data_IF_635421313643
#
_entry.id   IF_635421313643
#
_cell.length_a   1.000
_cell.length_b   1.000
_cell.length_c   1.000
_cell.angle_alpha   90.00
_cell.angle_beta   90.00
_cell.angle_gamma   90.00
#
_symmetry.space_group_name_H-M   'P 1'
#
loop_
_entity.id
_entity.type
_entity.pdbx_description
1 polymer ?
#
# COMPACT_ATOMS: atom_id res chain seq x y z
N UNK A 1 -16.84 -3.77 3.67
CA UNK A 1 -16.34 -3.99 4.11
C UNK A 1 -17.59 -4.32 5.19
N UNK A 2 -17.51 -5.38 6.58
CA UNK A 2 -18.91 -5.79 7.36
C UNK A 2 -18.72 -4.13 8.26
N UNK A 3 -19.50 -4.94 8.97
CA UNK A 3 -20.19 -3.68 10.21
C UNK A 3 -19.19 -3.45 10.76
N UNK A 4 -18.16 -4.11 11.12
CA UNK A 4 -16.85 -3.98 12.19
C UNK A 4 -15.39 -3.60 11.40
N UNK A 5 -15.88 -3.02 9.92
CA UNK A 5 -14.51 -2.59 9.15
C UNK A 5 -13.91 -3.41 8.89
N UNK A 6 -14.35 -5.00 8.59
CA UNK A 6 -13.09 -5.98 8.17
C UNK A 6 -13.61 -5.97 6.44
N UNK A 7 -12.76 -6.06 5.65
CA UNK A 7 -12.63 -6.00 4.79
C UNK A 7 -12.78 -7.34 4.29
N UNK A 8 -13.90 -7.77 3.25
CA UNK A 8 -14.74 -8.61 2.74
C UNK A 8 -14.28 -9.31 1.65
N UNK A 9 -13.91 -10.17 1.20
CA UNK A 9 -13.32 -11.00 -0.09
C UNK A 9 -14.98 -11.17 -0.67
N UNK A 10 -15.74 -10.73 -1.93
CA UNK A 10 -16.71 -10.79 -2.20
C UNK A 10 -16.48 -11.27 -4.10
N UNK A 11 -16.73 -12.56 -4.04
CA UNK A 11 -15.90 -13.25 -5.30
C UNK A 11 -16.84 -13.57 -6.61
N UNK A 12 -18.45 -12.45 -6.37
CA UNK A 12 -19.98 -13.28 -6.90
C UNK A 12 -20.60 -11.94 -7.25
N UNK A 13 -20.86 -11.62 -8.51
CA UNK A 13 -21.25 -10.52 -9.11
C UNK A 13 -22.78 -11.45 -9.89
N UNK A 14 -24.12 -10.97 -8.54
CA UNK A 14 -25.05 -11.43 -9.52
C UNK A 14 -25.51 -10.73 -11.05
N UNK A 15 -26.92 -11.86 -11.79
CA UNK A 15 -26.83 -11.20 -12.43
C UNK A 15 -27.11 -9.62 -12.90
N UNK A 16 -27.52 -9.14 -11.82
CA UNK A 16 -28.31 -7.71 -11.87
C UNK A 16 -26.66 -6.32 -11.60
N UNK A 17 -25.86 -7.31 -11.87
CA UNK A 17 -24.29 -6.79 -11.59
C UNK A 17 -23.94 -6.42 -9.94
N UNK A 18 -25.49 -6.39 -9.26
CA UNK A 18 -25.08 -6.58 -7.62
C UNK A 18 -23.54 -6.93 -7.47
N UNK A 19 -23.36 -7.04 -6.00
CA UNK A 19 -22.25 -7.55 -4.94
C UNK A 19 -23.10 -8.85 -4.36
N UNK A 20 -23.06 -10.21 -4.94
CA UNK A 20 -23.79 -11.09 -4.00
C UNK A 20 -22.44 -11.50 -2.50
N UNK A 21 -23.11 -11.44 -1.28
CA UNK A 21 -22.12 -11.73 -0.62
C UNK A 21 -22.94 -13.30 -0.11
N UNK A 22 -21.51 -14.28 -0.02
CA UNK A 22 -22.03 -15.25 0.59
C UNK A 22 -22.94 -15.14 1.46
N UNK A 23 -23.52 -16.50 2.17
CA UNK A 23 -23.98 -16.46 3.58
C UNK A 23 -23.11 -17.00 4.85
N UNK A 24 -21.92 -16.71 4.48
CA UNK A 24 -20.87 -17.05 5.24
C UNK A 24 -20.01 -16.08 4.59
N UNK A 25 -19.37 -14.86 5.16
CA UNK A 25 -18.73 -14.23 4.65
C UNK A 25 -17.01 -14.40 4.33
N UNK A 26 -16.30 -14.32 3.71
CA UNK A 26 -15.13 -14.64 3.31
C UNK A 26 -14.21 -13.53 3.49
N UNK A 27 -13.51 -13.76 5.06
CA UNK A 27 -12.92 -12.21 4.74
C UNK A 27 -11.47 -12.71 4.26
N UNK A 28 -11.01 -11.04 3.97
CA UNK A 28 -9.79 -10.59 3.07
C UNK A 28 -8.94 -11.55 3.62
N UNK A 29 -7.56 -11.78 2.65
CA UNK A 29 -6.35 -11.92 2.87
C UNK A 29 -5.04 -11.07 2.36
N UNK A 30 -4.18 -10.65 3.45
CA UNK A 30 -2.91 -10.03 3.44
C UNK A 30 -2.53 -9.33 1.90
N UNK A 31 -2.60 -10.16 0.79
CA UNK A 31 -3.12 -9.99 -0.85
C UNK A 31 -4.14 -8.90 -1.15
N UNK A 32 -5.03 -8.92 -0.33
CA UNK A 32 -6.26 -7.57 -1.05
C UNK A 32 -5.91 -6.95 0.07
N UNK A 33 -5.28 -6.92 1.22
CA UNK A 33 -5.11 -5.50 1.99
C UNK A 33 -3.57 -4.85 1.37
N UNK A 34 -2.93 -5.51 0.61
CA UNK A 34 -1.61 -4.87 -0.22
C UNK A 34 -1.67 -4.63 -1.20
N UNK A 35 -2.88 -4.84 -1.86
CA UNK A 35 -3.29 -4.69 -3.24
C UNK A 35 -3.64 -3.31 -3.08
N UNK A 36 -4.82 -3.45 -2.51
CA UNK A 36 -6.05 -2.21 -2.25
C UNK A 36 -5.32 -1.21 -1.40
N UNK A 37 -4.26 -1.03 -0.58
CA UNK A 37 -2.96 -0.09 0.05
C UNK A 37 -2.77 0.35 -1.39
N UNK A 38 -2.10 -0.30 -2.53
CA UNK A 38 -1.36 -0.17 -2.86
C UNK A 38 -2.09 1.12 -4.17
N UNK A 39 -3.53 0.47 -4.79
CA UNK A 39 -4.23 1.32 -5.39
C UNK A 39 -4.72 3.05 -4.51
N UNK A 40 -4.82 2.45 -3.77
CA UNK A 40 -5.27 3.86 -2.87
C UNK A 40 -4.32 4.88 -2.81
N UNK A 41 -2.95 4.26 -2.73
CA UNK A 41 -1.67 5.27 -2.81
C UNK A 41 -1.74 5.75 -4.31
N UNK A 42 -1.59 4.54 -5.74
CA UNK A 42 -1.33 5.26 -6.73
C UNK A 42 -2.67 6.12 -7.23
N UNK A 43 -4.11 6.01 -6.58
CA UNK A 43 -5.40 6.79 -6.94
C UNK A 43 -4.74 7.95 -6.27
N UNK A 44 -4.22 8.14 -5.35
CA UNK A 44 -3.90 9.82 -4.29
C UNK A 44 -3.04 9.94 -5.62
N UNK A 45 -1.85 9.80 -6.02
CA UNK A 45 -1.08 10.73 -6.68
C UNK A 45 -1.72 10.82 -7.97
N UNK A 46 -2.77 10.69 -8.80
CA UNK A 46 -3.53 11.05 -9.56
C UNK A 46 -4.81 11.93 -9.14
N UNK A 47 -5.44 11.83 -8.16
CA UNK A 47 -6.50 12.06 -7.43
C UNK A 47 -6.28 12.81 -5.88
N UNK A 48 -5.40 13.55 -5.44
CA UNK A 48 -5.13 14.07 -4.15
C UNK A 48 -5.92 14.67 -2.76
N UNK A 49 -7.10 13.72 -3.06
CA UNK A 49 -7.80 13.69 -2.08
C UNK A 49 -7.27 13.19 -0.58
N UNK A 50 -6.99 13.43 0.54
CA UNK A 50 -6.71 13.12 2.06
C UNK A 50 -6.93 11.82 2.54
N UNK A 51 -8.60 11.85 1.85
CA UNK A 51 -9.09 10.70 2.83
C UNK A 51 -8.49 9.69 1.51
N UNK A 52 -8.31 9.50 1.04
CA UNK A 52 -7.28 7.99 0.13
C UNK A 52 -6.32 7.94 1.09
N UNK A 53 -4.99 8.75 1.22
CA UNK A 53 -3.83 8.72 2.15
C UNK A 53 -4.63 8.15 3.55
N UNK A 54 -5.33 9.01 4.02
CA UNK A 54 -5.94 8.33 5.34
C UNK A 54 -6.54 7.05 5.30
N UNK A 55 -7.42 6.70 4.55
CA UNK A 55 -7.62 4.59 4.51
C UNK A 55 -6.93 4.03 4.08
N UNK A 56 -5.51 4.25 3.10
CA UNK A 56 -4.58 3.78 2.78
C UNK A 56 -4.09 3.37 4.28
N UNK A 57 -3.45 4.26 5.36
CA UNK A 57 -3.16 4.42 6.08
C UNK A 57 -3.24 3.09 7.88
N UNK A 58 -4.84 3.55 7.10
CA UNK A 58 -5.98 2.76 7.92
C UNK A 58 -5.49 1.43 7.47
N UNK A 59 -5.55 0.59 6.69
CA UNK A 59 -5.77 -0.47 6.12
C UNK A 59 -3.89 -0.81 6.24
N UNK A 60 -3.27 -0.24 6.12
CA UNK A 60 -1.69 -0.52 6.62
C UNK A 60 -1.68 -1.08 8.43
N UNK A 61 -2.28 -0.32 8.92
CA UNK A 61 -2.19 -0.37 10.50
C UNK A 61 -3.22 -1.48 10.69
N UNK A 62 -4.55 -2.04 9.59
CA UNK A 62 -5.17 -3.26 10.10
C UNK A 62 -4.51 -4.48 9.76
N UNK A 63 -3.90 -4.30 8.07
CA UNK A 63 -2.60 -5.59 7.74
C UNK A 63 -1.91 -5.99 8.45
N UNK A 64 -1.19 -4.95 9.31
CA UNK A 64 0.13 -5.04 10.21
C UNK A 64 -0.91 -5.77 11.01
N UNK A 65 -1.96 -5.15 12.13
CA UNK A 65 -2.57 -5.81 13.24
C UNK A 65 -2.42 -7.43 12.97
N UNK A 66 -3.18 -7.92 11.62
CA UNK A 66 -4.07 -8.94 11.40
C UNK A 66 -2.69 -10.11 10.73
N UNK A 67 -2.09 -9.69 10.27
CA UNK A 67 -1.04 -10.66 9.45
C UNK A 67 0.42 -10.29 9.98
N UNK A 68 0.97 -9.30 10.24
CA UNK A 68 2.01 -9.00 10.63
C UNK A 68 2.80 -10.46 11.73
N UNK A 69 3.77 -10.79 11.39
CA UNK A 69 4.71 -11.80 12.19
C UNK A 69 5.45 -11.38 13.40
N UNK A 70 4.83 -10.96 14.07
CA UNK A 70 5.43 -10.44 15.49
C UNK A 70 6.37 -10.98 16.10
N UNK A 71 6.87 -12.28 16.03
CA UNK A 71 7.76 -13.21 16.17
C UNK A 71 8.95 -12.83 15.80
N UNK A 72 9.45 -13.31 14.30
CA UNK A 72 10.50 -13.34 13.65
C UNK A 72 10.98 -11.83 13.33
N UNK A 73 9.44 -11.04 12.81
CA UNK A 73 9.66 -9.35 12.04
C UNK A 73 9.64 -9.96 10.94
N UNK A 74 8.86 -10.86 10.05
CA UNK A 74 10.02 -11.59 8.78
C UNK A 74 8.99 -10.54 7.52
N UNK A 75 7.83 -10.10 7.70
CA UNK A 75 6.65 -10.14 7.04
C UNK A 75 5.19 -10.70 7.54
N UNK A 76 4.34 -10.48 6.31
CA UNK A 76 3.19 -10.73 6.35
C UNK A 76 2.52 -12.11 6.08
N UNK A 77 2.42 -12.97 6.60
CA UNK A 77 1.59 -14.07 6.41
C UNK A 77 0.06 -14.09 5.72
N UNK A 78 -0.02 -15.07 4.72
CA UNK A 78 -1.39 -15.16 4.34
C UNK A 78 -2.67 -14.85 4.97
N UNK A 79 -2.48 -15.83 5.94
CA UNK A 79 -4.21 -15.90 6.69
C UNK A 79 -3.73 -14.87 8.08
N UNK A 80 -4.97 -14.51 8.70
CA UNK A 80 -5.16 -13.45 9.76
C UNK A 80 -4.71 -14.74 10.91
N UNK A 81 -4.44 -14.31 12.25
CA UNK A 81 -4.31 -14.89 13.62
C UNK A 81 -5.84 -16.14 14.40
N UNK A 82 -7.06 -15.02 13.17
CA UNK A 82 -7.89 -15.27 14.35
C UNK A 82 -8.47 -16.61 13.60
N UNK A 83 -8.18 -17.72 12.66
CA UNK A 83 -8.45 -19.00 11.85
C UNK A 83 -7.88 -19.81 12.53
N UNK A 84 -8.51 -21.39 12.79
CA UNK A 84 -8.64 -22.52 13.38
C UNK A 84 -7.31 -23.29 12.85
N UNK A 85 -6.35 -22.68 11.79
CA UNK A 85 -4.98 -22.83 11.39
C UNK A 85 -4.30 -22.80 12.48
N UNK A 86 -3.16 -24.00 13.02
CA UNK A 86 -1.86 -23.47 13.46
C UNK A 86 -0.71 -23.29 13.21
N UNK A 87 -0.76 -23.67 11.68
CA UNK A 87 0.52 -23.38 10.88
C UNK A 87 -0.10 -22.22 9.65
N UNK A 88 1.07 -20.72 9.99
CA UNK A 88 0.41 -19.71 9.07
C UNK A 88 1.83 -19.84 8.15
N UNK A 89 1.40 -19.26 6.27
CA UNK A 89 2.12 -19.70 5.38
C UNK A 89 2.27 -18.29 4.87
N UNK A 90 3.69 -17.76 4.68
CA UNK A 90 4.28 -16.56 3.99
C UNK A 90 4.14 -16.99 2.48
N UNK A 91 4.38 -16.25 1.37
CA UNK A 91 4.74 -16.27 0.42
C UNK A 91 6.24 -15.78 0.59
N UNK A 92 7.01 -16.91 -0.43
CA UNK A 92 8.13 -16.64 -0.66
C UNK A 92 9.12 -15.94 -2.24
N UNK A 93 8.14 -16.04 -3.09
CA UNK A 93 8.34 -15.34 -4.24
C UNK A 93 7.06 -14.78 -5.19
N UNK A 94 7.85 -13.67 -6.18
CA UNK A 94 6.62 -12.81 -6.87
C UNK A 94 6.02 -14.65 -8.04
N UNK A 95 4.47 -14.50 -8.13
CA UNK A 95 4.15 -15.84 -8.94
C UNK A 95 3.62 -14.64 -10.68
N UNK A 96 2.44 -15.21 -10.94
CA UNK A 96 1.81 -14.70 -11.79
C UNK A 96 1.06 -13.22 -11.27
N UNK A 97 1.07 -12.85 -9.92
CA UNK A 97 0.86 -11.90 -9.56
C UNK A 97 1.61 -11.61 -7.74
N UNK A 98 2.58 -10.69 -8.34
CA UNK A 98 3.45 -10.30 -6.77
C UNK A 98 2.82 -10.57 -5.73
N UNK A 99 4.17 -11.42 -4.65
CA UNK A 99 2.89 -11.52 -3.37
C UNK A 99 3.14 -10.67 -2.47
N UNK A 100 2.12 -10.50 -1.34
CA UNK A 100 1.88 -9.47 -0.74
C UNK A 100 3.22 -9.04 -0.03
N UNK A 101 4.06 -9.29 0.35
CA UNK A 101 5.58 -8.81 1.07
C UNK A 101 5.92 -7.97 0.35
N UNK A 102 5.48 -8.25 -1.03
CA UNK A 102 7.01 -7.51 -2.17
C UNK A 102 5.92 -6.14 -2.35
N UNK A 103 4.31 -6.78 -2.41
CA UNK A 103 3.64 -5.05 -2.85
C UNK A 103 3.79 -4.43 -1.09
N UNK A 104 4.03 -4.98 -0.22
CA UNK A 104 3.66 -4.20 1.17
C UNK A 104 4.94 -3.24 1.51
N UNK A 105 6.27 -4.15 1.11
CA UNK A 105 7.67 -3.22 0.89
C UNK A 105 7.52 -1.76 0.10
N UNK A 106 6.77 -2.10 -1.21
CA UNK A 106 6.26 -0.45 -1.79
C UNK A 106 5.79 0.48 -1.07
N UNK A 107 4.48 -0.07 -0.24
CA UNK A 107 3.30 0.66 0.44
C UNK A 107 3.88 1.01 1.81
N UNK A 108 4.53 0.66 2.71
CA UNK A 108 5.35 0.75 3.58
C UNK A 108 6.29 2.11 3.53
N UNK A 109 7.34 2.08 2.28
CA UNK A 109 7.68 2.92 2.07
C UNK A 109 7.32 4.01 1.76
N UNK A 110 6.58 4.52 0.75
CA UNK A 110 5.32 5.59 0.72
C UNK A 110 4.69 5.56 1.62
N UNK A 111 4.24 5.21 3.11
CA UNK A 111 3.64 5.62 3.70
C UNK A 111 4.60 6.41 4.76
N UNK A 112 5.56 5.43 5.02
CA UNK A 112 7.11 6.47 5.66
C UNK A 112 7.03 7.53 5.08
N UNK A 113 7.09 7.87 4.03
CA UNK A 113 7.07 9.04 3.21
C UNK A 113 6.04 10.24 2.89
N UNK A 114 5.12 9.69 3.04
CA UNK A 114 3.80 10.60 3.78
C UNK A 114 3.60 10.79 4.89
N UNK A 115 4.06 10.21 5.95
CA UNK A 115 3.60 10.52 6.97
C UNK A 115 4.65 10.64 8.10
N UNK A 116 6.10 10.52 7.76
CA UNK A 116 7.29 10.12 8.68
C UNK A 116 7.18 9.21 9.49
N UNK A 117 6.23 8.29 9.86
CA UNK A 117 6.38 7.16 10.56
C UNK A 117 7.20 6.08 10.91
N UNK A 118 8.33 6.13 11.11
CA UNK A 118 9.50 5.00 11.06
C UNK A 118 9.42 4.00 11.52
N UNK A 119 8.00 3.13 11.93
CA UNK A 119 7.61 2.09 12.22
C UNK A 119 7.61 1.47 10.90
N UNK A 120 6.72 1.94 9.29
CA UNK A 120 6.85 2.02 8.14
C UNK A 120 7.81 1.65 7.52
N UNK A 121 9.23 2.41 8.06
CA UNK A 121 10.65 2.34 7.24
C UNK A 121 10.68 0.57 7.76
N UNK A 122 11.14 0.51 8.85
CA UNK A 122 11.41 -0.30 9.64
C UNK A 122 11.20 -1.51 9.45
N UNK A 123 9.40 -1.65 8.96
CA UNK A 123 8.84 -3.21 8.58
C UNK A 123 9.40 -3.30 7.31
N UNK A 124 9.64 -2.14 6.42
CA UNK A 124 9.65 -2.58 4.96
C UNK A 124 11.41 -3.01 4.99
N UNK A 125 12.50 -2.88 5.58
CA UNK A 125 13.95 -3.11 6.40
C UNK A 125 13.70 -4.66 6.33
N UNK A 126 12.91 -4.98 7.64
CA UNK A 126 12.58 -6.29 8.13
C UNK A 126 11.97 -7.13 7.37
N UNK A 127 11.36 -7.18 6.39
CA UNK A 127 10.80 -7.51 5.26
C UNK A 127 12.01 -7.86 3.78
N UNK A 128 12.53 -7.09 3.91
CA UNK A 128 13.69 -7.17 2.80
C UNK A 128 14.63 -7.91 3.49
N UNK A 129 15.32 -7.95 4.27
CA UNK A 129 16.16 -7.98 5.22
C UNK A 129 15.83 -10.16 5.47
N UNK A 130 14.63 -10.18 6.03
CA UNK A 130 14.16 -11.67 6.20
C UNK A 130 14.01 -12.43 4.18
N UNK A 131 14.17 -11.49 3.13
CA UNK A 131 14.15 -11.54 1.82
C UNK A 131 15.98 -11.99 1.19
N UNK A 132 16.97 -11.70 2.20
CA UNK A 132 17.95 -11.36 1.86
C UNK A 132 19.12 -12.37 0.76
N UNK A 133 18.84 -13.22 1.44
CA UNK A 133 19.40 -14.41 0.91
C UNK A 133 19.05 -14.64 -0.41
N UNK A 134 17.63 -14.90 -1.07
CA UNK A 134 16.78 -15.18 -1.89
C UNK A 134 17.19 -13.79 -3.14
N UNK A 135 16.87 -12.50 -2.66
CA UNK A 135 17.33 -11.25 -3.35
C UNK A 135 18.87 -11.66 -3.98
N UNK A 136 19.73 -12.02 -3.56
CA UNK A 136 21.16 -12.20 -3.78
C UNK A 136 21.24 -13.16 -4.90
N UNK A 137 20.69 -14.38 -4.88
CA UNK A 137 20.46 -15.31 -5.23
C UNK A 137 19.90 -15.83 -6.58
N UNK A 138 18.78 -14.63 -6.52
CA UNK A 138 17.61 -15.30 -7.71
C UNK A 138 16.64 -13.86 -7.54
N UNK A 139 17.33 -12.69 -7.88
CA UNK A 139 16.63 -11.63 -7.73
C UNK A 139 15.04 -11.98 -8.63
N UNK A 140 15.19 -12.18 -9.71
CA UNK A 140 14.28 -12.24 -10.79
C UNK A 140 12.88 -13.09 -9.95
N UNK A 141 13.14 -13.87 -8.93
CA UNK A 141 11.78 -14.38 -8.30
C UNK A 141 10.92 -12.91 -7.58
N UNK A 142 11.48 -11.83 -6.93
CA UNK A 142 10.77 -11.02 -6.09
C UNK A 142 11.23 -9.59 -6.78
N UNK A 143 10.69 -9.38 -7.98
CA UNK A 143 10.88 -8.27 -9.01
C UNK A 143 10.23 -7.26 -8.69
N UNK A 144 8.54 -7.41 -7.50
CA UNK A 144 7.91 -6.55 -6.75
C UNK A 144 8.53 -5.66 -5.77
N UNK A 145 9.42 -6.45 -5.11
CA UNK A 145 10.31 -6.11 -3.82
C UNK A 145 11.21 -6.05 -4.16
N UNK A 146 12.36 -5.94 -5.26
CA UNK A 146 13.25 -5.05 -5.94
C UNK A 146 12.91 -3.33 -5.82
N UNK A 147 11.65 -3.35 -6.91
CA UNK A 147 11.15 -2.14 -6.86
C UNK A 147 11.11 -1.43 -5.59
N UNK A 148 10.38 -1.93 -4.58
CA UNK A 148 10.02 -1.10 -3.17
C UNK A 148 11.27 -1.20 -2.92
N UNK A 149 12.55 -2.20 -2.68
CA UNK A 149 13.68 -1.77 -2.13
C UNK A 149 14.55 -0.79 -2.59
N UNK A 150 14.53 -0.59 -4.55
CA UNK A 150 15.31 0.51 -5.05
C UNK A 150 14.71 1.52 -4.28
N UNK A 151 13.33 1.98 -4.42
CA UNK A 151 12.62 3.12 -3.51
C UNK A 151 13.35 3.47 -2.38
N UNK A 152 13.33 2.35 -1.52
CA UNK A 152 13.96 2.85 -0.08
C UNK A 152 15.19 3.02 0.36
N UNK A 153 16.29 2.50 -0.74
CA UNK A 153 17.85 2.94 -1.19
C UNK A 153 17.34 4.40 -1.90
N UNK A 154 17.10 4.31 -2.78
CA UNK A 154 17.42 5.85 -3.54
C UNK A 154 16.67 7.21 -3.27
N UNK A 155 15.72 6.79 -2.12
CA UNK A 155 14.72 7.38 -2.12
C UNK A 155 13.09 8.21 -3.30
N UNK A 156 12.14 8.86 -2.85
CA UNK A 156 11.45 9.37 -4.14
C UNK A 156 11.73 10.70 -4.60
N UNK A 157 11.52 10.70 -5.88
CA UNK A 157 11.46 12.66 -6.25
C UNK A 157 10.32 13.01 -5.71
N UNK A 158 10.15 13.81 -4.74
CA UNK A 158 9.19 14.56 -4.09
C UNK A 158 8.95 15.59 -4.54
N UNK A 159 7.54 15.99 -5.19
CA UNK A 159 7.01 17.16 -5.80
C UNK A 159 5.73 17.89 -4.74
N UNK A 160 6.29 18.53 -4.87
CA UNK A 160 5.22 19.69 -3.26
C UNK A 160 4.46 20.37 -4.49
N UNK A 161 3.12 20.39 -4.75
CA UNK A 161 2.41 22.15 -5.05
C UNK A 161 1.52 22.11 -4.07
N UNK A 162 1.89 23.36 -4.23
CA UNK A 162 1.04 24.51 -2.51
C UNK A 162 0.12 25.75 -3.46
N UNK A 163 -1.01 25.74 -3.26
CA UNK A 163 -1.87 26.82 -3.60
C UNK A 163 -3.46 26.21 -4.06
N UNK A 164 -4.12 27.19 -4.17
CA UNK A 164 -5.66 26.77 -4.07
C UNK A 164 -5.82 26.20 -5.16
N UNK A 165 -6.26 25.11 -5.29
CA UNK A 165 -6.76 24.12 -6.37
C UNK A 165 -7.69 24.79 -7.46
N UNK A 166 -8.72 25.84 -7.21
CA UNK A 166 -9.31 26.59 -8.13
C UNK A 166 -8.05 27.91 -8.89
N UNK A 167 -7.13 27.86 -8.56
CA UNK A 167 -5.87 28.64 -8.70
C UNK A 167 -5.58 28.09 -11.06
N UNK A 168 -5.84 29.52 -11.94
CA UNK A 168 -5.57 28.84 -12.58
C UNK A 168 -4.20 28.48 -13.44
N UNK A 169 -2.70 28.77 -12.47
CA UNK A 169 -1.88 28.24 -12.70
C UNK A 169 -1.43 27.50 -12.05
N UNK A 170 -2.16 27.05 -10.42
CA UNK A 170 -1.84 25.61 -10.42
C UNK A 170 -2.32 24.45 -10.96
N UNK A 171 -3.59 24.63 -11.42
CA UNK A 171 -3.94 23.53 -12.41
C UNK A 171 -3.15 23.48 -14.01
N UNK A 172 -2.36 24.64 -14.48
CA UNK A 172 -1.57 24.34 -15.26
C UNK A 172 -0.45 23.75 -14.88
N UNK A 173 0.05 24.39 -14.18
CA UNK A 173 1.56 23.49 -13.27
C UNK A 173 1.17 22.22 -12.51
N UNK A 174 -0.13 21.61 -12.22
CA UNK A 174 -0.26 20.58 -11.90
C UNK A 174 -0.76 19.65 -13.48
N UNK A 175 -1.27 20.01 -14.69
CA UNK A 175 -1.48 19.29 -15.74
C UNK A 175 0.02 19.13 -16.24
N UNK A 176 0.88 20.05 -16.03
CA UNK A 176 2.51 19.88 -16.76
C UNK A 176 3.15 18.67 -15.98
N UNK A 177 3.25 18.86 -14.97
CA UNK A 177 3.53 17.66 -13.77
C UNK A 177 3.20 16.09 -14.71
N UNK A 178 2.02 16.29 -14.64
CA UNK A 178 0.88 14.83 -14.83
C UNK A 178 1.64 14.53 -16.11
N UNK A 179 2.34 15.45 -17.33
CA UNK A 179 2.16 15.38 -18.04
C UNK A 179 3.71 14.26 -18.72
N UNK A 180 4.42 14.37 -18.07
CA UNK A 180 5.60 13.84 -17.67
C UNK A 180 5.85 12.28 -16.47
N UNK A 181 6.30 11.61 -16.97
CA UNK A 181 6.33 9.75 -15.94
C UNK A 181 7.59 10.17 -15.53
N UNK A 182 7.36 10.40 -13.79
CA UNK A 182 8.66 10.63 -13.35
C UNK A 182 8.68 9.28 -12.47
N UNK A 183 9.38 8.71 -12.75
CA UNK A 183 9.83 7.36 -11.87
C UNK A 183 10.62 7.22 -10.64
N UNK A 184 9.58 6.91 -9.56
CA UNK A 184 9.42 6.95 -7.85
C UNK A 184 9.45 8.51 -7.96
N UNK A 185 8.24 9.02 -8.14
CA UNK A 185 7.58 10.36 -7.89
C UNK A 185 6.68 10.11 -6.54
N UNK A 186 6.49 11.05 -5.18
CA UNK A 186 6.08 11.14 -4.21
C UNK A 186 5.44 12.67 -4.62
N UNK A 187 4.04 12.89 -5.35
CA UNK A 187 3.52 14.02 -5.39
C UNK A 187 2.41 14.51 -3.88
N UNK A 188 2.59 15.37 -3.82
CA UNK A 188 1.94 15.96 -2.28
C UNK A 188 0.98 17.23 -3.08
N UNK A 189 -0.17 17.79 -2.70
CA UNK A 189 -0.90 18.59 -3.39
C UNK A 189 -1.43 19.30 -2.08
N UNK A 190 -0.98 20.58 -1.73
CA UNK A 190 -1.72 21.14 -0.24
C UNK A 190 -2.55 22.41 -1.05
N UNK A 191 -4.30 22.16 -0.83
CA UNK A 191 -4.73 23.24 -0.90
C UNK A 191 -5.40 24.57 0.08
N UNK A 192 -4.54 25.24 -0.64
CA UNK A 192 -4.87 26.54 0.91
C UNK A 192 -5.87 26.80 1.26
N UNK A 193 -6.58 26.83 0.23
CA UNK A 193 -8.20 26.80 0.57
C UNK A 193 -9.14 25.64 1.45
N UNK A 194 -8.69 24.77 1.52
CA UNK A 194 -9.46 23.93 2.66
C UNK A 194 -8.54 23.79 3.59
N UNK A 195 -8.04 24.93 4.33
CA UNK A 195 -8.02 25.38 5.47
C UNK A 195 -6.98 24.53 5.82
N UNK A 196 -5.98 25.54 7.02
CA UNK A 196 -4.43 25.44 7.34
C UNK A 196 -3.88 23.63 7.49
N UNK A 197 -2.15 23.89 6.30
CA UNK A 197 -1.38 23.15 6.17
C UNK A 197 -1.13 22.57 7.55
N UNK A 198 -1.29 20.85 8.22
CA UNK A 198 -1.08 20.35 9.67
C UNK A 198 0.59 20.42 9.72
N UNK A 199 0.73 20.96 10.83
CA UNK A 199 1.92 20.46 11.42
C UNK A 199 1.46 19.04 12.40
#
# INVERSE_FOLDING_TARGET
MDHDGRLLRAAYRGDDGSVENLTTPVYAFSDDYAFLIQGLLDLYQVHPEMELLKLARRLQDEMDAKFWDREAESGYFIGSEQGDVKVRIMEDQDGAEPCANSVAVGNLVRLYEYFEADEYKRKAEKIVAACSSRLLKYPYILTKMISGYHRMVKGSVKIVLVGEAADNKVRALRKEIESHHIWNSLFLFLDTSAGKPLH
#
